data_IF_166888695368
#
_entry.id   IF_166888695368
#
_cell.length_a   1.000
_cell.length_b   1.000
_cell.length_c   1.000
_cell.angle_alpha   90.00
_cell.angle_beta   90.00
_cell.angle_gamma   90.00
#
_symmetry.space_group_name_H-M   'P 1'
#
loop_
_entity.id
_entity.type
_entity.pdbx_description
1 polymer ?
#
# COMPACT_ATOMS: atom_id res chain seq x y z
N UNK A 1 -30.06 23.42 -28.07
CA UNK A 1 -30.06 22.59 -27.19
C UNK A 1 -28.93 21.96 -26.46
N UNK A 2 -28.57 22.08 -25.70
CA UNK A 2 -27.40 21.26 -24.84
C UNK A 2 -26.18 22.42 -25.54
N UNK A 3 -25.62 23.65 -24.95
CA UNK A 3 -24.19 23.53 -25.04
C UNK A 3 -23.95 23.19 -23.81
N UNK A 4 -22.66 21.91 -23.76
CA UNK A 4 -22.28 21.66 -23.03
C UNK A 4 -21.29 22.28 -22.02
N UNK A 5 -21.63 22.71 -20.77
CA UNK A 5 -21.30 23.52 -19.45
C UNK A 5 -20.01 22.98 -19.09
N UNK A 6 -18.89 23.72 -19.81
CA UNK A 6 -17.23 22.72 -19.55
C UNK A 6 -16.64 23.57 -18.09
N UNK A 7 -17.68 24.37 -17.80
CA UNK A 7 -17.23 24.73 -16.48
C UNK A 7 -17.81 23.75 -15.42
N UNK A 8 -18.59 23.05 -15.55
CA UNK A 8 -19.11 22.58 -14.61
C UNK A 8 -18.60 20.71 -14.87
N UNK A 9 -18.05 20.83 -15.52
CA UNK A 9 -17.31 19.54 -16.37
C UNK A 9 -15.82 19.69 -15.88
N UNK A 10 -15.26 21.11 -15.67
CA UNK A 10 -14.11 20.64 -15.03
C UNK A 10 -14.43 21.11 -13.40
N UNK A 11 -15.21 21.68 -12.60
CA UNK A 11 -15.46 21.83 -11.26
C UNK A 11 -15.60 20.52 -11.07
N UNK A 12 -16.08 19.53 -11.01
CA UNK A 12 -16.80 18.18 -10.99
C UNK A 12 -15.42 17.35 -10.85
N UNK A 13 -14.89 17.70 -12.09
CA UNK A 13 -13.15 17.42 -12.11
C UNK A 13 -12.24 17.29 -11.22
N UNK A 14 -12.20 18.66 -10.88
CA UNK A 14 -11.44 19.33 -9.53
C UNK A 14 -11.93 18.84 -8.41
N UNK A 15 -13.43 18.43 -8.21
CA UNK A 15 -13.93 17.92 -6.80
C UNK A 15 -13.54 16.82 -6.51
N UNK A 16 -13.77 15.73 -7.93
CA UNK A 16 -13.01 14.10 -7.66
C UNK A 16 -11.85 14.01 -7.18
N UNK A 17 -10.95 15.17 -8.29
CA UNK A 17 -9.32 15.29 -7.85
C UNK A 17 -9.22 15.75 -6.41
N UNK A 18 -9.99 16.47 -5.65
CA UNK A 18 -9.83 16.89 -4.16
C UNK A 18 -10.22 16.04 -3.02
N UNK A 19 -11.26 15.42 -3.80
CA UNK A 19 -11.97 14.10 -2.86
C UNK A 19 -11.05 13.00 -2.47
N UNK A 20 -10.10 12.94 -3.95
CA UNK A 20 -9.29 11.69 -3.86
C UNK A 20 -8.38 11.17 -2.87
N UNK A 21 -8.31 10.45 -1.33
CA UNK A 21 -7.30 10.96 -0.28
C UNK A 21 -5.94 9.27 -0.66
N UNK A 22 -4.88 9.74 0.33
CA UNK A 22 -4.30 8.28 0.24
C UNK A 22 -4.78 7.33 0.68
N UNK A 23 -4.29 6.12 0.16
CA UNK A 23 -4.71 4.89 0.33
C UNK A 23 -2.74 4.15 0.72
N UNK A 24 -2.76 3.88 1.91
CA UNK A 24 -1.29 2.98 1.87
C UNK A 24 -1.41 2.20 1.64
N UNK A 25 -0.24 1.23 0.92
CA UNK A 25 0.04 -0.30 0.92
C UNK A 25 1.46 -0.65 1.65
N UNK A 26 1.46 -1.20 2.30
CA UNK A 26 2.86 -1.57 3.35
C UNK A 26 3.51 -2.67 3.01
N UNK A 27 5.08 -2.36 2.53
CA UNK A 27 5.76 -3.77 2.13
C UNK A 27 5.52 -4.29 3.28
N UNK A 28 6.44 -5.77 3.43
CA UNK A 28 6.55 -6.55 4.73
C UNK A 28 7.60 -6.01 5.37
N UNK A 29 8.81 -5.75 4.76
CA UNK A 29 9.62 -5.65 5.23
C UNK A 29 10.07 -4.20 6.31
N UNK A 30 8.84 -3.24 6.02
CA UNK A 30 8.56 -1.80 6.70
C UNK A 30 7.92 -2.78 7.99
N UNK A 31 7.32 -3.23 7.98
CA UNK A 31 6.24 -3.54 9.16
C UNK A 31 7.51 -4.71 9.87
N UNK A 32 8.55 -5.25 9.81
CA UNK A 32 9.34 -5.66 10.17
C UNK A 32 10.67 -4.86 10.70
N UNK A 33 11.01 -3.82 9.96
CA UNK A 33 11.92 -2.53 10.25
C UNK A 33 11.25 -1.96 11.41
N UNK A 34 9.59 -1.61 11.21
CA UNK A 34 8.98 -0.61 12.40
C UNK A 34 7.68 -1.37 12.40
N UNK A 35 7.56 -2.09 13.52
CA UNK A 35 6.40 -2.94 13.38
C UNK A 35 5.42 -2.18 13.78
N UNK A 36 5.12 -0.55 14.75
CA UNK A 36 4.42 0.36 14.97
C UNK A 36 3.81 1.63 13.43
N UNK A 37 4.46 0.81 12.40
CA UNK A 37 4.29 2.26 11.44
C UNK A 37 2.76 2.63 11.50
N UNK A 38 1.78 1.57 11.37
CA UNK A 38 0.61 2.28 11.04
C UNK A 38 0.29 3.14 12.06
N UNK A 39 0.77 3.21 13.38
CA UNK A 39 0.23 3.87 14.05
C UNK A 39 1.22 5.79 14.01
N UNK A 40 2.03 5.91 12.44
CA UNK A 40 2.11 6.84 12.30
C UNK A 40 1.60 6.94 10.81
N UNK A 41 0.50 6.71 10.75
CA UNK A 41 0.12 6.99 9.09
C UNK A 41 -1.45 7.56 10.17
N UNK A 42 -1.99 8.81 9.58
CA UNK A 42 -3.14 9.41 9.65
C UNK A 42 -4.48 8.62 9.71
N UNK A 43 -5.07 8.34 10.60
CA UNK A 43 -6.48 7.59 10.83
C UNK A 43 -7.56 7.45 9.84
N UNK A 44 -7.01 9.16 9.03
CA UNK A 44 -8.07 9.22 8.05
C UNK A 44 -7.82 8.77 6.23
N UNK A 45 -6.68 8.06 6.86
CA UNK A 45 -6.33 7.38 5.72
C UNK A 45 -6.48 5.74 5.19
N UNK A 46 -7.09 5.43 4.52
CA UNK A 46 -7.28 3.87 4.86
C UNK A 46 -5.69 3.04 4.39
N UNK A 47 -5.86 1.98 4.82
CA UNK A 47 -4.67 0.96 4.62
C UNK A 47 -5.04 -0.45 4.07
N UNK A 48 -4.30 -0.44 2.78
CA UNK A 48 -4.39 -2.00 2.03
C UNK A 48 -3.61 -2.44 2.49
N UNK A 49 -4.63 -3.98 3.19
CA UNK A 49 -3.48 -4.71 3.42
C UNK A 49 -3.39 -6.58 2.21
N UNK A 50 -2.49 -6.36 1.92
CA UNK A 50 -2.42 -7.08 1.27
C UNK A 50 -2.26 -8.57 2.35
N UNK A 51 -2.84 -9.97 1.26
CA UNK A 51 -2.86 -11.15 2.00
C UNK A 51 -1.34 -11.81 2.08
N UNK A 52 -0.54 -11.40 1.19
CA UNK A 52 0.48 -11.92 0.36
C UNK A 52 1.54 -10.73 1.55
N UNK A 53 1.32 -10.05 2.20
CA UNK A 53 1.92 -9.37 3.14
C UNK A 53 1.83 -10.10 4.79
N UNK A 54 0.72 -10.29 5.02
CA UNK A 54 0.18 -11.54 6.01
C UNK A 54 1.01 -12.75 6.11
N UNK A 55 0.87 -13.20 4.62
CA UNK A 55 1.59 -14.72 4.68
C UNK A 55 2.83 -14.68 4.61
N UNK A 56 3.41 -13.91 4.40
CA UNK A 56 5.29 -13.36 4.95
C UNK A 56 5.51 -13.10 5.70
N UNK A 57 5.03 -12.22 6.76
CA UNK A 57 4.86 -11.69 8.45
C UNK A 57 4.49 -12.77 9.03
N UNK A 58 3.86 -14.03 8.85
CA UNK A 58 3.56 -14.93 9.25
C UNK A 58 4.45 -15.90 9.61
N UNK A 59 5.24 -16.18 8.16
CA UNK A 59 6.31 -16.99 8.02
C UNK A 59 7.70 -16.22 8.54
N UNK A 60 7.88 -15.45 8.74
CA UNK A 60 9.43 -14.87 9.43
C UNK A 60 9.08 -14.91 10.68
N UNK A 61 8.01 -15.39 11.46
CA UNK A 61 8.31 -15.95 12.69
C UNK A 61 9.03 -16.79 12.83
N UNK A 62 9.08 -17.88 12.37
CA UNK A 62 10.01 -19.19 11.73
C UNK A 62 11.71 -18.91 11.55
N UNK A 63 11.81 -17.77 10.55
CA UNK A 63 12.85 -17.96 9.73
C UNK A 63 13.80 -17.23 10.20
N UNK A 64 13.90 -16.19 10.94
CA UNK A 64 14.86 -15.14 11.12
C UNK A 64 15.71 -14.80 12.65
N UNK A 65 16.44 -13.91 12.50
CA UNK A 65 17.08 -13.72 13.87
C UNK A 65 15.84 -13.47 14.57
N UNK A 66 16.12 -13.41 16.53
CA UNK A 66 14.87 -13.20 17.32
C UNK A 66 14.51 -12.19 17.52
N UNK A 67 15.13 -10.91 17.25
CA UNK A 67 14.33 -9.62 17.03
C UNK A 67 13.43 -9.67 15.19
N UNK A 68 14.04 -10.05 14.63
CA UNK A 68 12.84 -9.80 13.57
C UNK A 68 11.99 -10.77 13.59
N UNK A 69 11.86 -11.69 14.20
CA UNK A 69 10.76 -12.93 14.42
C UNK A 69 9.42 -11.92 15.18
N UNK A 70 10.25 -10.96 16.36
CA UNK A 70 9.37 -10.52 17.03
C UNK A 70 9.01 -8.97 16.84
N UNK A 71 9.27 -8.77 15.90
CA UNK A 71 9.04 -7.59 14.81
C UNK A 71 7.86 -8.01 14.07
N UNK A 72 8.05 -9.03 13.40
CA UNK A 72 6.77 -9.39 12.65
C UNK A 72 6.00 -10.19 13.54
N UNK A 73 5.58 -10.71 14.49
CA UNK A 73 4.44 -10.91 15.62
C UNK A 73 3.92 -9.65 15.83
N UNK A 74 4.94 -8.99 16.38
CA UNK A 74 4.24 -7.51 16.73
C UNK A 74 3.44 -6.72 15.91
N UNK A 75 4.01 -6.48 14.67
CA UNK A 75 3.12 -6.42 13.55
C UNK A 75 2.15 -7.15 13.11
N UNK A 76 1.93 -8.44 13.40
CA UNK A 76 0.60 -8.86 12.92
C UNK A 76 -0.40 -8.58 14.13
N UNK A 77 0.08 -8.51 15.67
CA UNK A 77 -0.45 -8.28 16.68
C UNK A 77 -1.71 -6.50 16.21
N UNK A 78 -0.68 -5.86 15.98
CA UNK A 78 -0.75 -4.86 15.76
C UNK A 78 -2.05 -4.55 14.69
N UNK A 79 -1.66 -5.51 13.48
CA UNK A 79 -2.72 -5.52 12.19
C UNK A 79 -3.75 -5.95 12.88
N UNK A 80 -3.46 -7.08 13.49
CA UNK A 80 -5.18 -7.72 14.36
C UNK A 80 -6.00 -6.72 15.15
N UNK A 81 -5.52 -6.16 15.53
CA UNK A 81 -5.47 -5.09 16.61
C UNK A 81 -6.17 -3.65 16.51
N UNK A 82 -5.59 -3.84 14.71
CA UNK A 82 -5.99 -2.44 14.70
C UNK A 82 -7.48 -2.31 14.49
N UNK A 83 -8.23 -0.73 15.08
CA UNK A 83 -9.43 0.20 15.40
C UNK A 83 -9.68 0.95 14.78
N UNK A 84 -8.62 2.10 14.43
CA UNK A 84 -8.67 3.28 14.52
C UNK A 84 -8.20 3.62 12.72
N UNK A 85 -7.63 2.77 12.16
CA UNK A 85 -7.62 2.88 11.11
C UNK A 85 -8.73 1.53 9.66
N UNK A 86 -9.40 2.47 8.60
CA UNK A 86 -9.72 1.29 8.12
C UNK A 86 -9.04 0.80 7.10
N UNK A 87 -9.17 -0.80 7.18
CA UNK A 87 -7.98 -1.66 6.82
C UNK A 87 -9.03 -2.55 5.95
N UNK A 88 -8.37 -2.37 4.07
CA UNK A 88 -8.87 -3.35 3.33
C UNK A 88 -8.21 -4.18 3.09
N UNK A 89 -8.59 -5.57 3.51
CA UNK A 89 -7.70 -6.80 2.84
C UNK A 89 -7.80 -7.24 1.48
N UNK A 90 -6.87 -7.63 0.86
CA UNK A 90 -7.04 -7.91 -0.62
C UNK A 90 -6.38 -8.60 -0.87
N UNK A 91 -6.47 -9.78 -1.74
CA UNK A 91 -6.04 -10.52 -2.58
C UNK A 91 -5.31 -10.43 -3.50
N UNK A 92 -3.88 -10.49 -4.21
CA UNK A 92 -3.41 -10.21 -5.18
C UNK A 92 -4.17 -10.84 -6.65
N UNK A 93 -4.42 -9.71 -7.08
CA UNK A 93 -4.94 -10.08 -8.84
C UNK A 93 -3.76 -9.74 -10.03
N UNK A 94 -3.08 -11.18 -10.37
CA UNK A 94 -2.01 -10.76 -11.55
C UNK A 94 -2.37 -10.60 -12.88
N UNK A 95 -3.65 -10.13 -12.65
CA UNK A 95 -4.21 -10.15 -14.33
C UNK A 95 -4.02 -8.60 -14.72
N UNK A 96 -4.44 -7.97 -13.17
CA UNK A 96 -3.97 -6.15 -13.30
C UNK A 96 -2.61 -5.65 -13.69
N UNK A 97 -1.59 -6.79 -13.55
CA UNK A 97 -0.33 -6.68 -13.82
C UNK A 97 -0.07 -6.73 -15.81
N UNK A 98 1.26 -5.58 -15.87
CA UNK A 98 1.85 -6.16 -17.15
C UNK A 98 2.18 -7.24 -17.88
N UNK A 99 2.60 -8.08 -18.83
CA UNK A 99 2.88 -9.09 -19.34
C UNK A 99 4.53 -9.01 -18.47
N UNK A 100 4.94 -7.71 -18.79
CA UNK A 100 6.20 -7.90 -18.55
C UNK A 100 6.92 -8.29 -17.34
N UNK A 101 5.55 -8.34 -16.10
CA UNK A 101 5.93 -8.48 -15.07
C UNK A 101 5.87 -9.67 -14.21
N UNK A 102 6.81 -10.28 -13.63
CA UNK A 102 6.56 -11.61 -12.80
C UNK A 102 5.53 -11.46 -12.25
N UNK A 103 4.36 -12.60 -12.63
CA UNK A 103 3.08 -12.23 -11.64
C UNK A 103 3.13 -13.34 -10.61
N UNK A 104 4.53 -14.56 -10.24
CA UNK A 104 4.74 -14.53 -9.20
C UNK A 104 5.07 -14.51 -8.10
N UNK A 105 6.05 -13.24 -8.42
CA UNK A 105 7.06 -12.49 -7.63
C UNK A 105 5.80 -12.10 -6.33
N UNK A 106 6.22 -12.04 -4.74
CA UNK A 106 5.64 -11.95 -3.60
C UNK A 106 5.53 -10.21 -4.11
N UNK A 107 6.50 -9.33 -4.43
CA UNK A 107 6.53 -7.24 -4.58
C UNK A 107 5.55 -7.58 -5.55
N UNK A 108 5.51 -8.06 -6.66
CA UNK A 108 4.74 -8.38 -7.87
C UNK A 108 3.10 -8.29 -7.19
N UNK A 109 2.78 -9.39 -6.20
CA UNK A 109 1.61 -9.48 -6.06
C UNK A 109 1.52 -8.41 -5.04
N UNK A 110 2.15 -8.12 -4.25
CA UNK A 110 1.87 -7.35 -2.94
C UNK A 110 1.58 -5.72 -4.49
N UNK A 111 1.88 -5.36 -5.19
CA UNK A 111 2.11 -4.12 -5.96
C UNK A 111 0.79 -4.53 -6.95
N UNK A 112 -0.19 -5.45 -6.98
CA UNK A 112 -1.18 -5.78 -7.91
C UNK A 112 -2.19 -5.77 -6.63
N UNK A 113 -2.28 -4.97 -5.38
CA UNK A 113 -3.39 -5.03 -5.00
C UNK A 113 -3.52 -3.10 -4.89
N UNK A 114 -2.38 -2.43 -4.86
CA UNK A 114 -2.50 -1.38 -5.16
C UNK A 114 -3.08 -0.67 -5.99
N UNK A 115 -2.97 -1.97 -7.65
CA UNK A 115 -3.92 -1.49 -8.78
C UNK A 115 -4.95 -1.10 -8.92
N UNK A 116 -5.52 -2.15 -7.59
CA UNK A 116 -6.93 -1.97 -7.31
C UNK A 116 -7.71 -0.28 -7.30
N UNK A 117 -6.77 0.30 -6.29
CA UNK A 117 -7.19 1.20 -5.94
C UNK A 117 -7.07 2.77 -6.75
N UNK A 118 -6.41 2.14 -8.24
CA UNK A 118 -5.68 2.90 -9.06
C UNK A 118 -6.66 5.02 -9.04
N UNK A 119 -7.95 4.55 -8.96
CA UNK A 119 -8.82 5.82 -8.93
C UNK A 119 -8.84 6.56 -8.14
N UNK A 120 -7.55 5.95 -6.88
CA UNK A 120 -7.57 7.02 -5.66
C UNK A 120 -6.17 7.59 -5.50
N UNK A 121 -5.94 7.44 -4.67
CA UNK A 121 -4.24 7.80 -4.78
C UNK A 121 -3.76 6.94 -3.71
N UNK A 122 -3.30 5.94 -4.64
CA UNK A 122 -2.23 4.72 -3.54
C UNK A 122 -1.14 5.33 -3.30
N UNK A 123 -0.44 4.68 -2.17
CA UNK A 123 0.86 4.98 -1.76
C UNK A 123 1.38 3.97 -1.33
N UNK A 124 2.37 3.35 -2.15
CA UNK A 124 3.35 2.50 -1.77
C UNK A 124 4.62 2.40 -0.84
N UNK A 125 4.47 2.21 0.61
CA UNK A 125 5.36 2.07 1.25
C UNK A 125 6.37 1.20 1.70
N UNK A 126 7.17 1.38 0.88
CA UNK A 126 8.65 0.45 0.72
C UNK A 126 9.72 1.20 0.67
N UNK A 127 11.03 0.44 1.33
CA UNK A 127 12.50 0.57 1.03
C UNK A 127 12.93 0.27 0.29
N UNK A 128 12.24 -0.80 -0.58
CA UNK A 128 13.19 -1.39 -1.70
C UNK A 128 12.57 -1.23 -2.64
N UNK A 129 14.34 -0.34 -3.46
CA UNK A 129 14.51 0.13 -4.60
C UNK A 129 13.75 -0.44 -5.95
N UNK A 130 13.11 -1.48 -6.28
CA UNK A 130 13.46 -2.41 -7.16
C UNK A 130 11.52 -2.08 -7.10
N UNK A 131 10.67 -2.39 -6.11
CA UNK A 131 9.23 -2.17 -6.04
C UNK A 131 9.31 -0.68 -5.86
N UNK A 132 10.06 0.28 -5.30
CA UNK A 132 9.78 1.74 -5.56
C UNK A 132 9.87 1.80 -7.45
N UNK A 133 10.59 1.29 -8.06
CA UNK A 133 10.48 1.49 -9.46
C UNK A 133 9.57 0.76 -10.16
N UNK A 134 9.20 -0.29 -9.89
CA UNK A 134 8.08 -1.06 -10.73
C UNK A 134 6.50 -0.22 -10.43
N UNK A 135 6.61 0.17 -8.86
CA UNK A 135 5.45 1.20 -8.60
C UNK A 135 5.23 2.26 -9.34
N UNK A 136 6.05 3.13 -9.95
CA UNK A 136 6.84 4.09 -10.70
C UNK A 136 6.03 4.22 -12.00
N UNK A 137 6.20 2.75 -12.92
CA UNK A 137 6.45 2.29 -13.69
C UNK A 137 4.74 2.33 -14.21
N UNK A 138 4.11 1.80 -13.15
CA UNK A 138 3.11 1.27 -12.83
C UNK A 138 1.74 3.00 -12.53
N UNK A 139 2.59 3.98 -12.36
CA UNK A 139 2.18 5.25 -12.43
C UNK A 139 2.05 5.55 -10.66
N UNK A 140 1.93 4.85 -9.50
CA UNK A 140 1.58 4.78 -8.44
C UNK A 140 3.02 5.15 -7.67
N UNK A 141 2.22 6.30 -6.47
CA UNK A 141 3.55 6.69 -5.83
C UNK A 141 3.90 5.94 -4.90
N UNK A 142 5.01 6.48 -4.29
CA UNK A 142 6.41 5.49 -3.48
C UNK A 142 6.43 6.84 -2.25
N UNK A 143 6.51 5.61 -1.31
CA UNK A 143 7.64 6.45 -0.22
C UNK A 143 8.40 5.76 0.51
N UNK A 144 9.53 6.16 1.40
CA UNK A 144 10.71 4.92 1.70
C UNK A 144 9.90 4.99 3.09
N UNK A 145 10.34 4.06 3.57
CA UNK A 145 9.81 4.69 5.77
C UNK A 145 10.73 5.84 6.15
N UNK A 146 11.89 5.87 5.75
CA UNK A 146 13.44 6.50 5.98
C UNK A 146 12.91 8.14 5.62
N UNK A 147 12.05 8.65 4.79
CA UNK A 147 11.51 9.57 4.12
C UNK A 147 10.26 9.97 5.11
N UNK A 148 8.95 8.31 4.96
CA UNK A 148 7.41 8.74 5.86
C UNK A 148 8.44 8.89 7.26
N UNK A 149 8.89 8.86 8.08
CA UNK A 149 8.74 8.66 9.59
C UNK A 149 9.82 10.34 9.51
N UNK A 150 10.40 10.95 8.73
CA UNK A 150 10.84 12.42 8.34
C UNK A 150 9.37 13.73 8.22
N UNK A 151 8.53 13.13 8.27
CA UNK A 151 7.75 13.84 7.74
C UNK A 151 7.02 14.79 9.03
#
# INVERSE_FOLDING_TARGET
VGKIDLSQFERKKKELSITKKNYYIIDTNVFVDYPDIISKIDRKYPIILSAKVTDELDKMKIKLTEERRQNAEKALRNLNNESQHEILYEFADASLLPDDFDKRSPDNMILSTALKYKEQNPIMLTSDNGLQLKSKILGISTISLKAFLKR
#
